data_IF_348216211630
#
_entry.id   IF_348216211630
#
_cell.length_a   1.000
_cell.length_b   1.000
_cell.length_c   1.000
_cell.angle_alpha   90.00
_cell.angle_beta   90.00
_cell.angle_gamma   90.00
#
_symmetry.space_group_name_H-M   'P 1'
#
loop_
_entity.id
_entity.type
_entity.pdbx_description
1 polymer ?
#
# COMPACT_ATOMS: atom_id res chain seq x y z
N UNK A 1 31.14 41.37 -19.04
CA UNK A 1 29.92 40.71 -19.14
C UNK A 1 29.92 38.96 -19.30
N UNK A 2 31.08 38.54 -20.40
CA UNK A 2 31.22 37.48 -20.66
C UNK A 2 31.94 36.46 -19.91
N UNK A 3 32.42 36.89 -18.36
CA UNK A 3 32.63 36.37 -17.35
C UNK A 3 31.62 35.57 -16.42
N UNK A 4 30.64 36.55 -16.53
CA UNK A 4 29.08 36.42 -15.44
C UNK A 4 28.01 35.41 -16.34
N UNK A 5 28.30 35.70 -17.67
CA UNK A 5 27.70 34.45 -18.29
C UNK A 5 28.13 33.11 -18.26
N UNK A 6 29.32 32.95 -18.39
CA UNK A 6 30.17 31.79 -18.32
C UNK A 6 29.72 31.03 -17.18
N UNK A 7 30.10 32.26 -15.90
CA UNK A 7 30.17 31.30 -15.07
C UNK A 7 28.46 30.91 -14.08
N UNK A 8 27.22 31.65 -14.92
CA UNK A 8 25.75 30.96 -14.99
C UNK A 8 25.36 30.03 -15.68
N UNK A 9 26.55 29.78 -16.63
CA UNK A 9 26.31 28.69 -17.31
C UNK A 9 26.76 27.45 -17.07
N UNK A 10 27.83 27.43 -16.54
CA UNK A 10 28.38 26.58 -15.60
C UNK A 10 27.21 26.40 -14.18
N UNK A 11 26.98 26.78 -14.00
CA UNK A 11 26.27 26.64 -12.58
C UNK A 11 24.75 26.20 -13.40
N UNK A 12 24.21 26.36 -14.37
CA UNK A 12 23.21 25.85 -14.55
C UNK A 12 23.71 24.52 -15.51
N UNK A 13 24.75 24.20 -15.56
CA UNK A 13 24.94 22.37 -16.39
C UNK A 13 24.96 21.58 -15.07
N UNK A 14 25.76 22.39 -13.92
CA UNK A 14 25.98 21.14 -12.87
C UNK A 14 24.47 21.52 -12.00
N UNK A 15 23.68 22.13 -12.07
CA UNK A 15 22.49 22.09 -11.45
C UNK A 15 21.65 20.96 -12.73
N UNK A 16 21.52 20.96 -13.61
CA UNK A 16 21.00 20.10 -15.01
C UNK A 16 21.88 18.89 -14.76
N UNK A 17 22.72 18.50 -14.43
CA UNK A 17 23.39 17.54 -14.21
C UNK A 17 23.18 16.86 -12.97
N UNK A 18 23.13 17.88 -11.62
CA UNK A 18 23.04 16.91 -10.13
C UNK A 18 20.75 16.82 -10.54
N UNK A 19 20.14 17.72 -11.12
CA UNK A 19 18.87 17.34 -11.12
C UNK A 19 18.86 15.80 -11.70
N UNK A 20 19.06 15.71 -13.33
CA UNK A 20 19.20 14.55 -13.93
C UNK A 20 19.83 13.78 -12.87
N UNK A 21 20.77 13.44 -12.26
CA UNK A 21 21.08 12.13 -11.37
C UNK A 21 20.66 11.98 -10.06
N UNK A 22 19.65 13.13 -10.02
CA UNK A 22 18.67 12.46 -8.58
C UNK A 22 17.54 12.28 -9.11
N UNK A 23 16.78 12.81 -9.92
CA UNK A 23 15.69 12.04 -11.19
C UNK A 23 15.97 10.41 -11.25
N UNK A 24 16.91 10.51 -11.86
CA UNK A 24 17.48 9.32 -12.21
C UNK A 24 17.27 8.18 -10.95
N UNK A 25 17.88 8.12 -9.70
CA UNK A 25 18.21 7.39 -8.63
C UNK A 25 17.31 7.43 -7.24
N UNK A 26 16.40 8.27 -7.80
CA UNK A 26 15.10 8.65 -7.18
C UNK A 26 13.87 7.64 -8.08
N UNK A 27 13.81 8.22 -9.11
CA UNK A 27 13.10 7.37 -10.14
C UNK A 27 13.00 5.76 -10.23
N UNK A 28 14.92 5.72 -10.18
CA UNK A 28 15.05 3.70 -10.04
C UNK A 28 15.01 3.15 -8.81
N UNK A 29 14.80 4.00 -7.51
CA UNK A 29 14.63 3.65 -5.94
C UNK A 29 13.15 3.42 -6.00
N UNK A 30 12.21 4.48 -6.33
CA UNK A 30 10.90 4.35 -5.68
C UNK A 30 10.21 3.32 -6.88
N UNK A 31 10.58 2.55 -8.16
CA UNK A 31 9.91 1.68 -9.09
C UNK A 31 10.81 0.36 -8.40
N UNK A 32 11.90 0.65 -8.48
CA UNK A 32 12.10 -0.73 -7.21
C UNK A 32 11.74 -1.20 -5.62
N UNK A 33 11.36 -0.22 -5.07
CA UNK A 33 10.88 -0.43 -4.57
C UNK A 33 9.10 0.07 -4.02
N UNK A 34 8.70 0.08 -5.13
CA UNK A 34 7.07 -0.04 -5.89
C UNK A 34 7.24 -1.55 -6.20
N UNK A 35 7.98 -2.38 -6.86
CA UNK A 35 8.20 -3.72 -7.60
C UNK A 35 8.21 -4.78 -5.89
N UNK A 36 9.41 -4.10 -4.68
CA UNK A 36 9.04 -5.05 -4.31
C UNK A 36 7.97 -5.28 -2.81
N UNK A 37 7.21 -3.83 -2.88
CA UNK A 37 5.88 -4.02 -1.85
C UNK A 37 5.21 -5.04 -3.13
N UNK A 38 5.06 -4.40 -4.14
CA UNK A 38 3.94 -5.46 -4.63
C UNK A 38 4.00 -6.96 -4.51
N UNK A 39 5.44 -7.49 -5.18
CA UNK A 39 5.81 -8.55 -4.78
C UNK A 39 5.59 -9.47 -3.42
N UNK A 40 5.83 -8.64 -2.70
CA UNK A 40 6.02 -8.84 -1.42
C UNK A 40 4.04 -9.51 -1.23
N UNK A 41 3.41 -8.36 -1.36
CA UNK A 41 2.06 -8.54 -1.43
C UNK A 41 1.31 -9.57 -2.00
N UNK A 42 1.75 -9.66 -3.19
CA UNK A 42 1.38 -11.32 -4.08
C UNK A 42 1.53 -12.45 -3.30
N UNK A 43 3.02 -12.13 -3.00
CA UNK A 43 3.40 -13.76 -2.34
C UNK A 43 2.75 -13.71 -1.05
N UNK A 44 2.60 -12.50 -0.01
CA UNK A 44 1.93 -12.68 0.81
C UNK A 44 0.19 -13.86 0.88
N UNK A 45 -0.45 -13.38 -0.54
CA UNK A 45 -1.81 -13.74 -0.65
C UNK A 45 -1.76 -15.23 -0.94
N UNK A 46 -0.48 -15.52 -1.82
CA UNK A 46 -0.24 -16.54 -2.19
C UNK A 46 0.07 -17.83 -1.06
N UNK A 47 0.42 -17.46 -0.08
CA UNK A 47 0.83 -17.96 1.27
C UNK A 47 -0.19 -18.12 1.83
N UNK A 48 -1.47 -17.48 2.00
CA UNK A 48 -2.71 -18.07 2.70
C UNK A 48 -3.49 -18.89 2.37
N UNK A 49 -3.78 -19.35 3.46
CA UNK A 49 -4.49 -20.81 3.19
C UNK A 49 -5.93 -21.25 2.30
N UNK A 50 -5.61 -21.74 1.41
CA UNK A 50 -6.68 -22.58 0.24
C UNK A 50 -8.17 -22.43 1.33
N UNK A 51 -8.97 -22.37 1.68
CA UNK A 51 -10.16 -22.83 2.31
C UNK A 51 -11.67 -22.12 2.03
N UNK A 52 -12.31 -22.68 2.03
CA UNK A 52 -13.91 -22.22 1.78
C UNK A 52 -13.87 -21.04 2.98
N UNK A 53 -13.46 -20.95 3.92
CA UNK A 53 -13.67 -20.37 5.03
C UNK A 53 -12.11 -19.15 5.63
N UNK A 54 -11.82 -18.49 4.96
CA UNK A 54 -10.51 -18.26 5.69
C UNK A 54 -11.14 -17.44 6.67
N UNK A 55 -10.31 -17.95 8.06
CA UNK A 55 -10.52 -16.88 9.34
C UNK A 55 -9.79 -15.61 9.34
N UNK A 56 -9.22 -14.94 10.36
CA UNK A 56 -8.96 -13.63 10.70
C UNK A 56 -7.40 -14.52 11.26
N UNK A 57 -7.39 -15.11 12.36
CA UNK A 57 -6.99 -16.00 12.96
C UNK A 57 -5.65 -17.07 12.08
N UNK A 58 -6.21 -17.45 10.99
CA UNK A 58 -5.15 -18.02 9.89
C UNK A 58 -4.53 -16.59 9.05
N UNK A 59 -4.56 -15.56 8.74
CA UNK A 59 -4.29 -14.39 7.90
C UNK A 59 -3.35 -14.26 8.98
N UNK A 60 -3.41 -14.19 10.45
CA UNK A 60 -2.53 -13.38 11.18
C UNK A 60 -1.53 -14.17 11.75
N UNK A 61 -1.48 -15.84 11.64
CA UNK A 61 -0.55 -16.25 11.87
C UNK A 61 0.75 -16.30 10.84
N UNK A 62 0.15 -16.42 9.30
CA UNK A 62 0.92 -16.07 8.20
C UNK A 62 1.74 -14.85 8.14
N UNK A 63 0.93 -13.40 8.76
CA UNK A 63 1.20 -12.23 9.01
C UNK A 63 2.17 -11.95 10.16
N UNK A 64 2.10 -12.98 11.22
CA UNK A 64 3.52 -12.86 12.08
C UNK A 64 4.53 -13.92 11.62
N UNK A 65 4.35 -15.22 11.31
CA UNK A 65 5.65 -15.67 10.20
C UNK A 65 6.37 -14.63 9.09
N UNK A 66 5.84 -13.46 8.94
CA UNK A 66 5.93 -12.82 8.13
C UNK A 66 6.89 -11.20 8.37
N UNK A 67 6.89 -11.20 10.11
CA UNK A 67 6.71 -10.28 10.93
C UNK A 67 5.78 -9.02 10.52
N UNK A 68 5.36 -9.34 9.88
CA UNK A 68 3.89 -7.77 9.54
C UNK A 68 3.07 -8.11 10.64
N UNK A 69 2.73 -6.83 10.79
CA UNK A 69 1.90 -5.84 12.12
C UNK A 69 0.16 -6.50 11.29
N UNK A 70 -0.43 -7.04 12.63
CA UNK A 70 -2.04 -7.34 12.48
C UNK A 70 -2.10 -6.20 13.38
N UNK A 71 -3.71 -5.76 12.73
CA UNK A 71 -4.72 -4.69 13.76
C UNK A 71 -5.93 -5.18 13.50
N UNK A 72 -7.34 -5.15 14.60
CA UNK A 72 -8.35 -5.09 14.15
C UNK A 72 -9.04 -3.84 13.59
N UNK A 73 -9.96 -3.77 12.83
CA UNK A 73 -9.94 -2.53 12.16
C UNK A 73 -11.62 -2.09 12.58
N UNK A 74 -12.00 -1.07 13.39
CA UNK A 74 -13.14 -0.68 13.38
C UNK A 74 -14.16 0.04 12.28
N UNK A 75 -13.61 0.44 11.28
CA UNK A 75 -13.41 0.98 10.25
C UNK A 75 -12.57 1.72 9.17
N UNK A 76 -12.93 2.27 8.12
CA UNK A 76 -12.22 2.66 6.70
C UNK A 76 -12.18 4.00 7.30
N UNK A 77 -11.43 5.02 6.76
CA UNK A 77 -11.46 6.46 6.31
C UNK A 77 -11.97 6.53 4.57
N UNK A 78 -11.99 5.44 4.09
CA UNK A 78 -12.61 5.34 3.12
C UNK A 78 -14.02 4.60 2.27
N UNK A 79 -14.29 5.33 1.37
CA UNK A 79 -15.52 5.08 0.59
C UNK A 79 -15.72 3.08 0.42
N UNK A 80 -16.57 2.30 0.95
CA UNK A 80 -16.56 1.19 0.89
C UNK A 80 -17.98 0.44 0.92
N UNK A 81 -18.28 -1.04 0.25
CA UNK A 81 -19.80 -1.55 0.21
C UNK A 81 -19.78 -2.19 1.12
N UNK A 82 -20.08 -2.06 2.66
CA UNK A 82 -20.19 -2.84 3.91
C UNK A 82 -20.99 -4.02 3.98
N UNK A 83 -22.09 -4.17 3.34
CA UNK A 83 -23.10 -5.09 3.63
C UNK A 83 -22.70 -6.24 3.48
N UNK A 84 -22.60 -7.18 4.42
CA UNK A 84 -22.35 -8.70 5.41
C UNK A 84 -20.99 -8.39 6.28
N UNK A 85 -21.41 -7.46 5.85
CA UNK A 85 -19.28 -7.21 6.85
C UNK A 85 -19.58 -7.42 8.25
N UNK A 86 -19.13 -7.53 9.09
CA UNK A 86 -19.54 -7.50 10.76
C UNK A 86 -18.27 -6.89 11.58
N UNK A 87 -16.41 -7.61 10.39
CA UNK A 87 -15.22 -6.85 11.55
C UNK A 87 -14.12 -6.91 9.82
N UNK A 88 -12.97 -5.98 10.21
CA UNK A 88 -11.81 -5.80 9.51
C UNK A 88 -11.02 -6.39 10.03
N UNK A 89 -10.10 -7.22 9.42
CA UNK A 89 -8.80 -7.13 9.84
C UNK A 89 -7.68 -6.43 8.79
N UNK A 90 -6.76 -5.68 9.23
CA UNK A 90 -5.51 -4.77 8.74
C UNK A 90 -4.34 -5.63 8.80
N UNK A 91 -3.70 -5.90 7.39
CA UNK A 91 -2.11 -6.52 8.08
C UNK A 91 -1.47 -5.59 7.30
N UNK A 92 -0.19 -4.79 8.06
CA UNK A 92 0.76 -3.75 7.35
C UNK A 92 1.72 -4.88 6.16
N UNK A 93 1.68 -4.39 5.27
CA UNK A 93 2.39 -5.01 4.18
C UNK A 93 3.84 -4.24 3.93
N UNK A 94 4.82 -4.72 4.20
CA UNK A 94 6.07 -4.69 4.17
C UNK A 94 6.95 -5.66 2.47
N UNK A 95 7.85 -4.38 2.38
CA UNK A 95 8.49 -3.18 2.48
C UNK A 95 7.29 -2.37 2.15
N UNK A 96 7.12 -1.24 2.88
CA UNK A 96 6.69 0.51 2.48
C UNK A 96 6.51 0.80 1.06
N UNK A 97 5.57 1.36 0.64
CA UNK A 97 5.93 2.36 -0.40
C UNK A 97 6.03 3.36 -0.39
N UNK A 98 7.15 3.97 -1.19
CA UNK A 98 7.64 5.48 -1.46
C UNK A 98 7.03 6.36 -1.24
N UNK A 99 7.02 7.17 -0.41
CA UNK A 99 5.77 8.31 0.17
C UNK A 99 4.63 7.93 0.09
N UNK A 100 4.03 6.85 1.22
CA UNK A 100 2.88 6.54 1.31
C UNK A 100 2.25 6.31 2.65
N UNK A 101 0.88 6.47 2.55
CA UNK A 101 0.16 6.26 4.16
C UNK A 101 0.13 4.90 4.53
N UNK A 102 -0.09 5.06 5.69
CA UNK A 102 -0.43 3.53 6.45
C UNK A 102 -1.01 2.96 5.58
N UNK A 103 -2.48 3.28 5.45
CA UNK A 103 -3.15 2.59 4.87
C UNK A 103 -3.30 2.27 3.27
N UNK A 104 -2.17 2.78 2.93
CA UNK A 104 -1.50 2.49 1.33
C UNK A 104 -0.86 1.35 1.16
N UNK A 105 -0.21 1.21 2.84
CA UNK A 105 0.53 0.17 2.72
C UNK A 105 -0.23 -1.23 3.33
N UNK A 106 -1.44 -1.20 3.53
CA UNK A 106 -1.94 -1.98 4.13
C UNK A 106 -3.28 -2.96 3.02
N UNK A 107 -2.89 -4.57 3.63
CA UNK A 107 -3.60 -5.17 3.18
C UNK A 107 -4.83 -5.23 4.15
N UNK A 108 -6.37 -5.44 3.63
CA UNK A 108 -7.27 -5.22 4.28
C UNK A 108 -8.24 -6.57 3.88
N UNK A 109 -8.79 -7.25 5.05
CA UNK A 109 -9.45 -8.58 5.14
C UNK A 109 -11.17 -7.82 5.51
N UNK A 110 -12.55 -8.43 4.78
CA UNK A 110 -13.69 -8.55 5.49
C UNK A 110 -14.02 -9.25 6.37
N UNK A 111 -14.66 -9.40 7.23
CA UNK A 111 -15.13 -10.91 7.64
C UNK A 111 -16.50 -10.85 8.23
N UNK A 112 -17.31 -11.81 7.52
CA UNK A 112 -18.92 -11.83 8.00
C UNK A 112 -19.19 -12.35 9.36
N UNK A 113 -20.48 -12.15 9.90
CA UNK A 113 -21.01 -12.48 11.19
C UNK A 113 -20.73 -14.22 11.41
N UNK A 114 -20.58 -14.70 10.87
CA UNK A 114 -19.97 -16.25 11.08
C UNK A 114 -18.62 -16.32 11.21
N UNK A 115 -17.43 -15.14 10.56
CA UNK A 115 -15.96 -14.72 10.90
C UNK A 115 -15.37 -15.57 9.70
N UNK A 116 -15.76 -15.33 7.96
CA UNK A 116 -15.48 -16.05 7.36
C UNK A 116 -14.83 -15.03 6.57
N UNK A 117 -13.75 -14.73 5.78
CA UNK A 117 -13.22 -13.87 5.06
C UNK A 117 -14.16 -13.48 4.01
N UNK A 118 -14.86 -12.49 3.54
CA UNK A 118 -15.97 -11.85 2.06
C UNK A 118 -14.99 -11.21 1.25
N UNK A 119 -15.56 -11.33 0.20
CA UNK A 119 -15.06 -10.29 -0.86
C UNK A 119 -15.15 -8.88 -0.66
N UNK A 120 -14.54 -7.90 -0.92
CA UNK A 120 -14.99 -6.44 -0.65
C UNK A 120 -13.57 -5.90 -0.96
N UNK A 121 -14.56 -4.29 -1.73
CA UNK A 121 -14.50 -3.47 -2.45
C UNK A 121 -14.43 -1.76 -2.26
N UNK A 122 -13.70 -1.14 -2.86
CA UNK A 122 -13.98 0.64 -2.50
C UNK A 122 -15.49 0.69 -3.13
N UNK A 123 -16.44 1.25 -3.11
CA UNK A 123 -17.35 2.29 -3.83
C UNK A 123 -17.43 2.89 -3.66
N UNK A 124 -18.43 4.31 -4.35
CA UNK A 124 -18.78 5.47 -3.72
C UNK A 124 -20.16 5.60 -4.25
N UNK A 125 -21.24 6.47 -3.52
CA UNK A 125 -22.18 6.47 -3.61
C UNK A 125 -23.52 5.55 -3.37
N UNK A 126 -24.61 5.61 -3.38
CA UNK A 126 -25.06 4.94 -2.43
C UNK A 126 -25.15 3.65 -2.52
N UNK A 127 -25.61 3.38 -1.10
CA UNK A 127 -25.20 1.89 -0.55
C UNK A 127 -23.99 1.31 -0.22
N UNK A 128 -22.97 2.61 -0.22
CA UNK A 128 -21.45 2.64 0.13
C UNK A 128 -21.73 3.62 1.40
N UNK A 129 -20.36 3.68 2.04
CA UNK A 129 -20.38 4.34 3.57
C UNK A 129 -20.34 5.53 3.32
N UNK A 130 -19.94 6.06 1.93
CA UNK A 130 -19.70 7.65 1.85
C UNK A 130 -21.26 7.97 1.28
N UNK A 131 -21.13 9.50 1.70
CA UNK A 131 -22.29 10.56 1.32
C UNK A 131 -22.72 10.29 -0.16
N UNK A 132 -23.65 10.15 -0.42
CA UNK A 132 -24.77 10.48 -1.84
C UNK A 132 -24.18 11.96 -2.28
#
# INVERSE_FOLDING_TARGET
MMRRVGALLSLALVLGFVYFGLTYIFGAWERDSSDAHGEARREFMAALPESDCLVADEISDVAEEWGWETREETGFGWCVAPVGVARWLRVTVEPALPFSTADENAAFFAFDAAGCSVPWRYGSGAGTTCPD
#
